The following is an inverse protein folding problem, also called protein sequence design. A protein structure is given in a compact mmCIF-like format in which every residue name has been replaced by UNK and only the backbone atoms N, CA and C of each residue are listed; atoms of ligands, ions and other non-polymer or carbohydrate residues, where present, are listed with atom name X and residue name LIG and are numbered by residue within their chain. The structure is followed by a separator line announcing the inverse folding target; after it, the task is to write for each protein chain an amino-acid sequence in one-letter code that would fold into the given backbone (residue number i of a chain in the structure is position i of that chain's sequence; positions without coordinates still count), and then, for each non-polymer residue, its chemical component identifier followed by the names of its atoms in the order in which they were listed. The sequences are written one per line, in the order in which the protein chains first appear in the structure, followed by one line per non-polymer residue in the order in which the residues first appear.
data_IF_955297278307
#
_entry.id   IF_955297278307
#
_cell.length_a   1.000
_cell.length_b   1.000
_cell.length_c   1.000
_cell.angle_alpha   90.00
_cell.angle_beta   90.00
_cell.angle_gamma   90.00
#
_symmetry.space_group_name_H-M   'P 1'
#
loop_
_entity.id
_entity.type
_entity.pdbx_description
1 polymer ?
#
# COMPACT_ATOMS: atom_id res chain seq x y z
N UNK A 1 63.17 -21.49 8.38
CA UNK A 1 62.78 -20.70 8.14
C UNK A 1 61.27 -20.16 7.47
N UNK A 2 60.05 -20.39 7.76
CA UNK A 2 59.00 -20.69 7.81
C UNK A 2 58.33 -19.41 6.64
N UNK A 3 58.29 -19.05 5.88
CA UNK A 3 57.48 -18.15 4.87
C UNK A 3 56.34 -18.38 4.75
N UNK A 4 55.19 -19.48 5.44
CA UNK A 4 53.85 -20.06 4.81
C UNK A 4 52.74 -19.36 5.90
N UNK A 5 53.70 -18.30 7.41
CA UNK A 5 53.10 -18.73 7.96
C UNK A 5 51.93 -17.27 8.21
N UNK A 6 52.98 -16.43 7.86
CA UNK A 6 52.50 -14.75 7.86
C UNK A 6 51.73 -14.36 6.51
N UNK A 7 51.45 -15.03 5.40
CA UNK A 7 50.59 -14.78 4.36
C UNK A 7 48.90 -14.80 4.71
N UNK A 8 48.82 -15.90 5.61
CA UNK A 8 47.86 -16.81 5.98
C UNK A 8 46.67 -15.28 6.68
N UNK A 9 46.92 -14.99 7.71
CA UNK A 9 46.43 -13.94 8.51
C UNK A 9 46.37 -12.37 7.90
N UNK A 10 47.42 -12.14 7.18
CA UNK A 10 47.19 -11.12 6.04
C UNK A 10 45.84 -10.87 5.05
N UNK A 11 46.40 -12.34 4.51
CA UNK A 11 45.00 -12.53 3.22
C UNK A 11 43.68 -12.28 3.85
N UNK A 12 43.47 -12.99 5.25
CA UNK A 12 42.23 -13.06 5.37
C UNK A 12 42.21 -11.59 6.07
N UNK A 13 42.61 -10.66 6.20
CA UNK A 13 42.14 -9.63 7.08
C UNK A 13 42.17 -8.51 5.99
N UNK A 14 43.09 -8.75 4.57
CA UNK A 14 42.40 -8.42 3.39
C UNK A 14 41.20 -8.68 2.89
N UNK A 15 41.01 -10.08 2.76
CA UNK A 15 39.87 -9.91 2.19
C UNK A 15 38.60 -9.97 3.05
N UNK A 16 38.70 -9.99 4.18
CA UNK A 16 37.70 -9.57 5.28
C UNK A 16 36.85 -7.88 5.30
N UNK A 17 37.88 -6.48 5.09
CA UNK A 17 37.70 -5.59 4.64
C UNK A 17 36.41 -5.33 3.12
N UNK A 18 36.79 -5.99 2.17
CA UNK A 18 35.65 -6.18 1.16
C UNK A 18 34.74 -6.72 1.41
N UNK A 19 35.17 -7.71 2.02
CA UNK A 19 33.40 -8.98 2.11
C UNK A 19 32.50 -8.25 3.33
N UNK A 20 33.34 -7.34 4.27
CA UNK A 20 31.99 -6.56 5.18
C UNK A 20 31.48 -5.29 4.08
N UNK A 21 32.64 -4.47 3.64
CA UNK A 21 31.93 -3.64 2.76
C UNK A 21 30.64 -4.46 1.70
N UNK A 22 30.83 -5.11 1.33
CA UNK A 22 30.00 -6.10 0.13
C UNK A 22 28.20 -6.52 0.95
N UNK A 23 28.72 -6.87 2.15
CA UNK A 23 28.00 -7.46 3.53
C UNK A 23 26.78 -6.16 3.75
N UNK A 24 27.73 -4.90 4.02
CA UNK A 24 26.81 -3.51 4.36
C UNK A 24 26.13 -3.11 3.37
N UNK A 25 26.96 -2.92 1.83
CA UNK A 25 25.70 -2.72 0.76
C UNK A 25 24.97 -3.67 0.47
N UNK A 26 25.24 -4.74 0.72
CA UNK A 26 23.82 -5.84 0.71
C UNK A 26 22.64 -5.13 1.15
N UNK A 27 22.92 -5.52 2.56
CA UNK A 27 21.95 -5.13 3.65
C UNK A 27 21.37 -3.76 3.64
N UNK A 28 22.06 -3.06 3.06
CA UNK A 28 21.38 -1.46 3.05
C UNK A 28 20.43 -1.87 1.86
N UNK A 29 20.64 -2.60 0.33
CA UNK A 29 20.05 -2.35 -0.35
C UNK A 29 18.75 -3.47 -0.81
N UNK A 30 18.86 -4.71 0.72
CA UNK A 30 17.78 -5.22 0.40
C UNK A 30 16.43 -4.83 1.55
N UNK A 31 17.06 -3.53 2.39
CA UNK A 31 16.63 -3.03 3.64
C UNK A 31 16.31 -1.71 2.25
N UNK A 32 16.43 -1.56 1.41
CA UNK A 32 15.68 -0.22 0.43
C UNK A 32 14.93 -0.56 0.19
N UNK A 33 15.30 -1.97 -0.90
CA UNK A 33 13.90 -2.60 -1.38
C UNK A 33 13.11 -2.86 -0.60
N UNK A 34 13.00 -3.21 0.59
CA UNK A 34 11.81 -3.62 1.39
C UNK A 34 11.14 -2.23 1.86
N UNK A 35 11.92 -1.60 1.85
CA UNK A 35 11.02 -0.71 2.48
C UNK A 35 10.02 0.12 1.43
N UNK A 36 10.70 -0.05 -0.14
CA UNK A 36 10.18 0.66 -1.13
C UNK A 36 8.98 -0.36 -1.48
N UNK A 37 9.44 -1.63 -1.64
CA UNK A 37 7.96 -2.47 -1.27
C UNK A 37 6.79 -2.14 -0.54
N UNK A 38 7.48 -1.78 0.52
CA UNK A 38 6.31 -1.55 1.85
C UNK A 38 5.51 -0.42 1.34
N UNK A 39 6.19 0.38 1.18
CA UNK A 39 5.63 2.02 0.83
C UNK A 39 4.65 1.71 -0.47
N UNK A 40 5.01 1.10 -1.69
CA UNK A 40 4.18 0.05 -2.77
C UNK A 40 2.91 -0.17 -2.25
N UNK A 41 3.33 -0.77 -1.35
CA UNK A 41 1.83 -1.78 -0.96
C UNK A 41 0.93 -0.99 -0.07
N UNK A 42 1.75 0.05 0.75
CA UNK A 42 0.68 0.94 1.63
C UNK A 42 0.00 1.81 0.90
N UNK A 43 0.83 2.58 -0.07
CA UNK A 43 0.38 3.07 -1.14
C UNK A 43 -0.84 2.78 -1.87
N UNK A 44 -0.71 1.96 -2.84
CA UNK A 44 -1.76 0.95 -3.43
C UNK A 44 -2.89 0.58 -2.40
N UNK A 45 -2.48 0.15 -1.36
CA UNK A 45 -3.52 -0.30 -0.21
C UNK A 45 -4.64 1.06 0.36
N UNK A 46 -4.22 2.12 0.77
CA UNK A 46 -4.51 3.46 0.30
C UNK A 46 -5.37 3.55 -0.67
N UNK A 47 -4.96 4.11 -1.92
CA UNK A 47 -5.58 4.10 -3.13
C UNK A 47 -6.73 3.26 -2.88
N UNK A 48 -6.72 2.26 -2.92
CA UNK A 48 -8.05 0.99 -2.96
C UNK A 48 -8.65 1.46 -1.78
N UNK A 49 -8.45 1.51 -1.24
CA UNK A 49 -9.65 2.32 0.07
C UNK A 49 -10.53 2.99 -0.11
N UNK A 50 -9.45 4.17 -0.71
CA UNK A 50 -10.06 5.80 -0.98
C UNK A 50 -11.21 5.56 -2.02
N UNK A 51 -10.78 4.37 -3.03
CA UNK A 51 -11.66 4.41 -4.26
C UNK A 51 -12.65 3.41 -4.11
N UNK A 52 -12.96 2.87 -3.02
CA UNK A 52 -14.04 1.92 -2.27
C UNK A 52 -14.56 3.18 -1.68
N UNK A 53 -14.52 3.76 -0.73
CA UNK A 53 -15.03 4.94 -0.23
C UNK A 53 -15.59 5.94 -1.15
N UNK A 54 -14.91 6.34 -2.24
CA UNK A 54 -15.68 7.16 -3.35
C UNK A 54 -16.71 6.51 -4.08
N UNK A 55 -16.55 5.39 -4.11
CA UNK A 55 -17.60 4.29 -4.56
C UNK A 55 -18.66 4.40 -4.00
N UNK A 56 -18.46 3.72 -2.54
CA UNK A 56 -19.59 4.18 -1.50
C UNK A 56 -20.43 5.18 -1.33
N UNK A 57 -19.70 6.25 -1.15
CA UNK A 57 -19.93 8.09 -0.88
C UNK A 57 -20.84 8.26 -2.42
N UNK A 58 -20.35 7.88 -3.47
CA UNK A 58 -21.16 7.79 -4.64
C UNK A 58 -22.29 7.29 -4.76
N UNK A 59 -22.27 6.24 -4.15
CA UNK A 59 -23.95 5.25 -4.29
C UNK A 59 -24.40 6.05 -3.55
N UNK A 60 -24.39 6.46 -2.14
CA UNK A 60 -24.94 6.72 -1.00
C UNK A 60 -25.58 8.30 -1.34
N UNK A 61 -24.77 8.82 -2.00
CA UNK A 61 -25.33 10.50 -2.48
C UNK A 61 -26.31 10.54 -3.95
N UNK A 62 -25.72 9.16 -4.19
CA UNK A 62 -26.78 8.89 -5.73
C UNK A 62 -28.61 8.14 -5.22
N UNK A 63 -28.45 7.17 -4.35
CA UNK A 63 -29.73 6.99 -3.81
C UNK A 63 -30.31 7.62 -2.75
N UNK A 64 -29.73 8.41 -2.27
CA UNK A 64 -30.42 9.51 -1.13
C UNK A 64 -31.49 9.78 -1.62
N UNK A 65 -31.25 10.98 -2.65
CA UNK A 65 -32.31 11.75 -3.45
C UNK A 65 -33.48 11.07 -4.32
N UNK A 66 -32.88 10.15 -4.78
CA UNK A 66 -33.68 9.12 -5.46
C UNK A 66 -34.97 8.59 -4.89
N UNK A 67 -34.12 7.91 -3.71
CA UNK A 67 -35.04 7.61 -2.91
C UNK A 67 -36.23 8.21 -2.71
N UNK A 68 -36.18 9.67 -1.79
CA UNK A 68 -37.02 10.81 -1.14
C UNK A 68 -37.77 11.38 -2.33
N UNK A 69 -37.09 11.90 -3.44
CA UNK A 69 -38.27 12.31 -4.32
C UNK A 69 -39.35 10.78 -4.94
N UNK A 70 -39.19 9.36 -5.08
CA UNK A 70 -40.06 8.71 -5.80
C UNK A 70 -40.94 8.27 -4.14
N UNK A 71 -40.56 8.25 -2.76
CA UNK A 71 -41.57 8.63 -1.78
C UNK A 71 -42.37 9.82 -1.95
N UNK A 72 -42.12 10.96 -2.04
CA UNK A 72 -42.65 11.92 -2.11
C UNK A 72 -44.12 11.91 -3.30
N UNK A 73 -43.40 11.37 -4.54
CA UNK A 73 -44.53 11.27 -5.96
C UNK A 73 -45.21 10.39 -5.47
N UNK A 74 -45.02 8.54 -5.08
CA UNK A 74 -45.81 7.93 -4.54
C UNK A 74 -46.40 8.82 -3.69
N UNK A 75 -46.35 9.39 -2.42
CA UNK A 75 -47.26 9.66 -1.47
C UNK A 75 -48.67 10.64 -2.40
N UNK A 76 -48.34 11.69 -3.07
CA UNK A 76 -49.16 12.75 -3.52
C UNK A 76 -50.10 11.95 -5.04
N UNK A 77 -49.30 10.91 -5.30
CA UNK A 77 -50.28 10.14 -5.88
C UNK A 77 -51.77 9.58 -5.58
N UNK A 78 -51.27 8.94 -4.01
CA UNK A 78 -51.69 7.57 -3.13
C UNK A 78 -52.96 9.15 -3.12
N UNK A 79 -52.66 9.78 -2.41
CA UNK A 79 -53.60 11.22 -1.85
C UNK A 79 -54.40 11.94 -2.79
N UNK A 80 -53.87 12.03 -4.08
CA UNK A 80 -54.90 12.28 -5.47
C UNK A 80 -55.74 11.33 -5.66
N UNK A 81 -54.86 10.06 -5.40
CA UNK A 81 -56.44 8.62 -6.17
C UNK A 81 -57.66 8.15 -5.26
N UNK A 82 -57.54 8.67 -3.91
CA UNK A 82 -58.56 7.87 -2.80
C UNK A 82 -58.96 9.64 -2.61
N UNK A 83 -59.19 10.73 -3.37
CA UNK A 83 -60.08 11.78 -3.19
C UNK A 83 -60.53 12.18 -4.36
N UNK A 84 -60.83 11.18 -5.10
CA UNK A 84 -61.47 11.30 -6.72
C UNK A 84 -62.58 9.93 -6.67
#
# INVERSE_FOLDING_TARGET
MSYRHFGRAWSLRSDRAPARARSLRNDRVLTRARSLRSDRVSTRARSLRSDRAKWTFGRYVATEPWLKLGRDVATERSTCSVAA
#
